data_IF_260395494556
#
_entry.id   IF_260395494556
#
_cell.length_a   1.000
_cell.length_b   1.000
_cell.length_c   1.000
_cell.angle_alpha   90.00
_cell.angle_beta   90.00
_cell.angle_gamma   90.00
#
_symmetry.space_group_name_H-M   'P 1'
#
loop_
_entity.id
_entity.type
_entity.pdbx_description
1 polymer ?
#
# COMPACT_ATOMS: atom_id res chain seq x y z
N UNK A 1 -35.20 20.08 4.09
CA UNK A 1 -34.44 19.35 4.30
C UNK A 1 -33.15 18.82 3.38
N UNK A 2 -32.34 19.78 3.42
CA UNK A 2 -31.01 19.93 2.70
C UNK A 2 -29.98 19.18 2.55
N UNK A 3 -30.10 18.46 2.09
CA UNK A 3 -28.91 16.91 2.02
C UNK A 3 -27.17 17.90 1.80
N UNK A 4 -26.59 18.10 3.50
CA UNK A 4 -25.45 18.48 3.04
C UNK A 4 -24.33 17.47 2.67
N UNK A 5 -24.21 17.82 1.17
CA UNK A 5 -23.10 16.80 0.38
C UNK A 5 -21.78 16.57 0.93
N UNK A 6 -21.48 16.20 1.25
CA UNK A 6 -20.05 15.32 2.44
C UNK A 6 -19.17 16.08 1.64
N UNK A 7 -18.61 16.60 2.82
CA UNK A 7 -17.21 17.66 3.00
C UNK A 7 -16.26 16.93 2.58
N UNK A 8 -15.73 16.89 1.24
CA UNK A 8 -14.52 16.50 0.75
C UNK A 8 -13.37 17.11 1.83
N UNK A 9 -12.59 16.41 2.42
CA UNK A 9 -11.39 17.33 3.53
C UNK A 9 -10.45 17.79 2.47
N UNK A 10 -10.34 19.27 2.07
CA UNK A 10 -9.68 19.54 1.54
C UNK A 10 -8.45 19.64 1.81
N UNK A 11 -7.89 18.75 1.34
CA UNK A 11 -5.92 18.84 1.60
C UNK A 11 -5.25 20.34 1.46
N UNK A 12 -5.57 20.60 2.60
CA UNK A 12 -5.53 22.03 2.53
C UNK A 12 -3.98 22.23 1.24
N UNK A 13 -4.11 23.30 0.51
CA UNK A 13 -2.90 23.74 0.31
C UNK A 13 -1.82 23.40 0.55
N UNK A 14 -1.44 22.31 0.50
CA UNK A 14 0.38 22.16 1.21
C UNK A 14 1.41 22.36 -0.66
N UNK A 15 1.92 23.21 -0.02
CA UNK A 15 3.54 23.94 -0.93
C UNK A 15 4.93 23.33 -0.43
N UNK A 16 6.03 22.87 -1.33
CA UNK A 16 7.33 22.89 -0.93
C UNK A 16 7.67 23.98 -0.87
N UNK A 17 8.44 24.39 -0.34
CA UNK A 17 9.46 26.10 -0.36
C UNK A 17 10.77 25.60 -1.14
N UNK A 18 10.84 26.45 -2.24
CA UNK A 18 12.13 26.08 -3.01
C UNK A 18 13.09 27.83 -2.71
N UNK A 19 14.32 27.24 -2.60
CA UNK A 19 15.17 28.28 -2.61
C UNK A 19 16.36 27.64 -3.06
N UNK A 20 17.32 28.39 -4.13
CA UNK A 20 18.05 28.43 -4.85
C UNK A 20 17.68 26.94 -5.30
N UNK A 21 16.72 26.89 -6.21
CA UNK A 21 16.34 25.05 -6.62
C UNK A 21 16.42 23.97 -5.94
N UNK A 22 16.54 24.06 -4.78
CA UNK A 22 16.27 22.94 -3.84
C UNK A 22 15.01 23.39 -2.83
N UNK A 23 14.49 22.26 -2.49
CA UNK A 23 13.40 21.78 -1.72
C UNK A 23 13.73 22.19 0.29
N UNK A 24 12.82 23.22 0.76
CA UNK A 24 13.28 23.04 2.03
C UNK A 24 12.84 21.74 2.85
N UNK A 25 14.19 21.28 3.63
CA UNK A 25 13.64 20.12 4.82
C UNK A 25 12.92 20.56 5.77
N UNK A 26 12.10 19.78 6.66
CA UNK A 26 11.68 19.69 8.02
C UNK A 26 12.51 19.83 9.17
N UNK A 27 12.31 20.84 9.71
CA UNK A 27 13.20 20.55 10.83
C UNK A 27 14.38 21.23 11.14
N UNK A 28 14.76 22.37 10.11
CA UNK A 28 16.02 23.10 9.64
C UNK A 28 16.88 22.47 9.32
N UNK A 29 16.66 21.16 8.82
CA UNK A 29 17.83 20.07 7.89
C UNK A 29 18.47 21.02 6.91
N UNK A 30 18.07 21.96 6.44
CA UNK A 30 18.74 22.72 5.42
C UNK A 30 18.10 22.46 4.03
N UNK A 31 18.38 22.39 2.87
CA UNK A 31 17.81 21.94 1.54
C UNK A 31 18.32 20.77 1.12
N UNK A 32 17.54 19.98 -0.01
CA UNK A 32 17.37 19.03 -0.53
C UNK A 32 16.99 18.87 -1.86
N UNK A 33 17.47 18.07 -2.83
CA UNK A 33 17.09 18.10 -4.05
C UNK A 33 15.31 16.93 -4.62
N UNK A 34 15.05 16.27 -3.21
CA UNK A 34 14.45 15.02 -3.38
C UNK A 34 13.03 15.70 -2.41
N UNK A 35 11.81 15.75 -3.24
CA UNK A 35 10.51 15.81 -2.60
C UNK A 35 9.92 15.12 -1.69
N UNK A 36 10.63 13.97 -2.06
CA UNK A 36 9.90 12.95 -0.35
C UNK A 36 10.11 12.90 0.63
N UNK A 37 11.95 14.28 0.51
CA UNK A 37 12.41 14.48 1.78
C UNK A 37 12.34 16.02 2.14
N UNK A 38 11.39 16.84 1.70
CA UNK A 38 11.06 17.89 1.82
C UNK A 38 9.89 18.03 2.56
N UNK A 39 10.17 19.35 3.41
CA UNK A 39 8.68 19.58 4.26
C UNK A 39 7.56 20.14 3.39
N UNK A 40 5.94 20.35 3.99
CA UNK A 40 5.07 20.76 3.34
C UNK A 40 4.85 22.21 4.28
N UNK A 41 4.54 23.43 4.35
CA UNK A 41 4.51 24.28 4.20
C UNK A 41 3.35 25.08 3.49
N UNK A 42 2.51 25.92 4.44
CA UNK A 42 1.59 27.38 3.55
C UNK A 42 2.29 27.88 2.92
N UNK A 43 1.28 28.45 1.76
CA UNK A 43 1.87 29.35 0.73
C UNK A 43 2.19 30.76 1.49
N UNK A 44 1.90 30.97 2.54
CA UNK A 44 2.13 32.12 3.38
C UNK A 44 3.84 32.10 3.85
N UNK A 45 4.13 31.11 4.03
CA UNK A 45 5.66 30.86 4.57
C UNK A 45 6.80 31.32 3.33
N UNK A 46 5.97 31.26 2.37
CA UNK A 46 7.02 31.65 1.08
C UNK A 46 7.73 33.04 1.36
N UNK A 47 8.78 33.55 1.30
CA UNK A 47 9.44 34.56 1.17
C UNK A 47 10.55 35.34 0.08
N UNK A 48 9.20 35.57 -1.32
CA UNK A 48 10.14 35.77 -2.42
C UNK A 48 10.82 36.51 -2.04
N UNK A 49 10.74 37.88 -1.20
CA UNK A 49 11.91 38.91 -0.92
C UNK A 49 13.58 37.97 -0.68
N UNK A 50 12.87 37.00 0.19
CA UNK A 50 14.64 35.97 0.62
C UNK A 50 14.94 35.46 -0.33
N UNK A 51 14.23 35.04 -1.75
CA UNK A 51 14.40 34.33 -2.68
C UNK A 51 13.90 32.78 -2.20
N UNK A 52 12.84 32.79 -1.50
CA UNK A 52 11.98 31.36 -0.54
C UNK A 52 10.65 31.45 -1.86
N UNK A 53 10.64 30.84 -2.68
CA UNK A 53 8.98 30.77 -3.29
C UNK A 53 8.47 29.64 -3.08
N UNK A 54 7.20 29.29 -3.20
CA UNK A 54 6.55 28.33 -3.04
C UNK A 54 5.92 27.40 -4.35
N UNK A 55 5.84 26.24 -4.43
CA UNK A 55 5.33 25.49 -5.35
C UNK A 55 4.36 24.20 -4.80
N UNK A 56 3.81 24.16 -5.55
CA UNK A 56 2.16 23.63 -5.12
C UNK A 56 2.46 22.26 -5.11
N UNK A 57 1.82 21.18 -4.20
CA UNK A 57 2.67 20.28 -4.00
C UNK A 57 2.67 18.64 -4.99
N UNK A 58 1.17 19.29 -5.67
CA UNK A 58 0.83 18.27 -7.11
C UNK A 58 2.10 19.20 -8.58
N UNK A 59 2.02 20.33 -8.20
CA UNK A 59 3.56 20.62 -9.03
C UNK A 59 4.83 20.23 -9.19
N UNK A 60 4.84 19.96 -8.01
CA UNK A 60 6.90 19.87 -7.51
C UNK A 60 6.91 18.62 -8.31
N UNK A 61 8.04 18.59 -9.09
CA UNK A 61 8.89 17.93 -9.87
C UNK A 61 9.40 16.67 -8.71
N UNK A 62 9.37 15.84 -8.80
CA UNK A 62 10.38 14.93 -7.76
C UNK A 62 11.33 14.93 -7.22
N UNK A 63 12.42 15.50 -8.36
CA UNK A 63 13.57 15.99 -8.15
C UNK A 63 13.98 17.73 -8.54
N UNK A 64 14.00 17.95 -7.68
CA UNK A 64 14.41 20.08 -7.82
C UNK A 64 15.29 19.99 -8.77
N UNK A 65 15.16 21.16 -9.60
CA UNK A 65 15.69 21.50 -10.72
C UNK A 65 17.65 21.90 -10.17
N UNK A 66 17.97 21.70 -9.00
CA UNK A 66 19.48 22.12 -8.40
C UNK A 66 19.65 20.62 -7.61
N UNK A 67 19.33 19.34 -7.97
CA UNK A 67 19.16 18.09 -7.11
C UNK A 67 20.65 18.26 -7.85
N UNK A 68 21.35 17.45 -7.07
CA UNK A 68 22.65 16.58 -6.56
C UNK A 68 22.26 15.26 -7.78
N UNK A 69 23.34 14.85 -8.85
CA UNK A 69 23.00 13.61 -9.35
C UNK A 69 23.17 12.33 -8.61
N UNK A 70 24.27 12.39 -7.53
CA UNK A 70 24.69 11.57 -7.17
C UNK A 70 23.13 10.92 -5.77
N UNK A 71 22.82 11.90 -4.90
CA UNK A 71 21.66 12.06 -4.05
C UNK A 71 20.56 11.53 -5.43
N UNK A 72 20.03 12.07 -6.03
CA UNK A 72 19.09 11.34 -7.06
C UNK A 72 19.20 9.72 -7.15
N UNK A 73 20.39 9.56 -8.32
CA UNK A 73 21.04 8.16 -8.18
C UNK A 73 20.55 7.39 -7.20
N UNK A 74 21.20 7.85 -5.89
CA UNK A 74 21.24 6.69 -4.51
C UNK A 74 19.44 7.06 -4.13
N UNK A 75 18.71 7.80 -4.33
CA UNK A 75 17.04 7.84 -3.95
C UNK A 75 16.32 7.12 -5.30
N UNK A 76 16.90 6.92 -6.82
CA UNK A 76 16.51 5.94 -7.38
C UNK A 76 16.46 4.58 -7.19
N UNK A 77 17.55 4.18 -6.60
CA UNK A 77 17.88 2.89 -6.64
C UNK A 77 17.75 2.49 -5.02
N UNK A 78 17.19 3.35 -4.19
CA UNK A 78 16.92 2.78 -3.40
C UNK A 78 15.44 2.39 -3.01
N UNK A 79 14.42 3.74 -4.14
CA UNK A 79 13.18 3.17 -4.56
C UNK A 79 13.12 1.84 -5.31
N UNK A 80 13.69 1.38 -6.36
CA UNK A 80 14.12 0.30 -7.08
C UNK A 80 14.07 -0.84 -5.90
N UNK A 81 15.24 -1.00 -5.23
CA UNK A 81 15.49 -1.93 -4.37
C UNK A 81 14.62 -2.31 -3.13
N UNK A 82 13.78 -0.86 -2.66
CA UNK A 82 12.11 -1.40 -2.07
C UNK A 82 11.29 -1.35 -2.83
N UNK A 83 10.71 -1.27 -4.27
CA UNK A 83 9.49 -2.20 -4.83
C UNK A 83 10.19 -3.44 -5.06
N UNK A 84 11.50 -4.06 -5.56
CA UNK A 84 11.72 -5.70 -5.48
C UNK A 84 11.41 -6.23 -4.31
N UNK A 85 11.73 -5.78 -3.01
CA UNK A 85 11.27 -6.52 -1.84
C UNK A 85 9.51 -6.74 -2.16
N UNK A 86 9.00 -5.75 -2.06
CA UNK A 86 7.49 -5.46 -2.24
C UNK A 86 6.61 -6.37 -3.25
N UNK A 87 7.36 -6.66 -4.93
CA UNK A 87 7.17 -7.47 -5.94
C UNK A 87 7.08 -9.12 -5.21
N UNK A 88 8.44 -9.26 -4.32
CA UNK A 88 8.85 -10.47 -3.82
C UNK A 88 7.39 -10.71 -3.03
N UNK A 89 7.51 -10.34 -1.70
CA UNK A 89 5.89 -10.10 -0.98
C UNK A 89 5.17 -10.67 -1.57
N UNK A 90 4.57 -9.69 -2.80
CA UNK A 90 3.47 -9.86 -3.11
C UNK A 90 3.47 -11.28 -4.40
N UNK A 91 4.58 -11.97 -4.89
CA UNK A 91 4.65 -13.06 -5.60
C UNK A 91 4.18 -14.01 -4.36
N UNK A 92 4.86 -13.80 -3.15
CA UNK A 92 4.62 -15.08 -1.87
C UNK A 92 3.58 -15.32 -1.73
N UNK A 93 2.44 -13.61 -1.35
CA UNK A 93 1.10 -13.77 -1.38
C UNK A 93 0.78 -14.26 -2.35
N UNK A 94 0.64 -14.37 -3.16
CA UNK A 94 -0.25 -14.71 -4.69
C UNK A 94 -0.14 -16.49 -4.48
N UNK A 95 0.89 -16.35 -4.18
CA UNK A 95 1.24 -18.31 -4.60
C UNK A 95 0.68 -18.77 -3.16
N UNK A 96 0.90 -18.25 -2.03
CA UNK A 96 0.06 -18.58 -1.13
C UNK A 96 -1.50 -18.48 -1.18
N UNK A 97 -2.35 -17.56 -1.74
CA UNK A 97 -3.73 -17.79 -2.29
C UNK A 97 -3.79 -18.61 -3.47
N UNK A 98 -2.90 -18.99 -4.60
CA UNK A 98 -3.00 -19.97 -5.38
C UNK A 98 -3.32 -21.56 -4.67
N UNK A 99 -2.50 -21.50 -3.63
CA UNK A 99 -2.10 -23.25 -2.63
C UNK A 99 -3.32 -23.56 -2.21
N UNK A 100 -4.03 -22.53 -1.47
CA UNK A 100 -5.11 -22.25 -0.36
C UNK A 100 -6.46 -22.57 -1.65
N UNK A 101 -6.66 -21.89 -2.88
CA UNK A 101 -7.56 -22.44 -3.95
C UNK A 101 -7.22 -23.69 -4.15
N UNK A 102 -6.11 -23.84 -4.57
CA UNK A 102 -5.78 -25.51 -5.28
C UNK A 102 -6.10 -26.72 -3.94
N UNK A 103 -6.31 -26.62 -2.66
CA UNK A 103 -6.63 -27.13 -1.55
C UNK A 103 -7.83 -27.09 -1.30
N UNK A 104 -8.81 -25.97 -1.69
CA UNK A 104 -10.08 -25.99 -1.07
C UNK A 104 -10.56 -26.32 -2.37
N UNK A 105 -10.09 -26.34 -3.39
CA UNK A 105 -10.96 -26.82 -4.67
C UNK A 105 -10.84 -29.08 -4.42
N UNK A 106 -9.53 -29.37 -4.05
CA UNK A 106 -9.30 -30.51 -4.09
C UNK A 106 -9.81 -30.73 -3.19
N UNK A 107 -10.31 -30.11 -1.59
CA UNK A 107 -11.09 -30.73 -0.32
C UNK A 107 -12.31 -30.82 -1.01
N UNK A 108 -13.12 -29.54 -1.47
CA UNK A 108 -14.66 -29.93 -2.36
C UNK A 108 -14.49 -30.92 -3.30
N UNK A 109 -13.73 -31.45 -4.41
CA UNK A 109 -13.81 -32.17 -4.53
C UNK A 109 -13.99 -33.91 -4.21
N UNK A 110 -13.22 -33.85 -3.57
CA UNK A 110 -13.25 -35.15 -2.19
C UNK A 110 -14.28 -35.12 -1.37
N UNK A 111 -14.46 -34.54 -1.00
CA UNK A 111 -15.93 -34.48 -0.33
C UNK A 111 -17.18 -34.12 -0.82
N UNK A 112 -17.07 -34.45 -2.88
CA UNK A 112 -18.23 -34.45 -3.49
C UNK A 112 -18.76 -32.93 -3.98
N UNK A 113 -17.85 -32.18 -4.04
CA UNK A 113 -18.27 -31.14 -4.87
C UNK A 113 -17.83 -30.89 -6.08
N UNK A 114 -18.82 -31.58 -6.85
CA UNK A 114 -18.98 -31.78 -8.25
C UNK A 114 -19.67 -30.21 -8.75
N UNK A 115 -18.81 -29.32 -9.03
CA UNK A 115 -18.63 -27.79 -9.48
C UNK A 115 -19.12 -28.12 -10.56
N UNK A 116 -20.54 -28.64 -10.82
CA UNK A 116 -21.52 -29.42 -12.32
C UNK A 116 -22.80 -30.16 -12.01
N UNK A 117 -22.90 -30.73 -10.57
CA UNK A 117 -24.14 -31.21 -10.36
C UNK A 117 -25.27 -30.49 -9.87
N UNK A 118 -25.23 -29.58 -9.30
CA UNK A 118 -26.01 -28.54 -9.06
C UNK A 118 -25.88 -27.34 -8.83
N UNK A 119 -25.52 -25.81 -9.39
CA UNK A 119 -25.73 -24.95 -8.76
C UNK A 119 -26.90 -24.19 -8.12
N UNK A 120 -27.58 -24.98 -7.18
CA UNK A 120 -28.41 -24.51 -6.44
C UNK A 120 -28.38 -24.38 -4.94
N UNK A 121 -29.21 -23.94 -4.25
CA UNK A 121 -29.11 -23.33 -2.90
C UNK A 121 -28.77 -24.30 -1.76
N UNK A 122 -29.68 -25.36 -2.37
CA UNK A 122 -30.09 -26.99 -1.98
C UNK A 122 -28.22 -27.51 -1.98
N UNK A 123 -27.34 -27.47 -2.63
CA UNK A 123 -26.27 -28.57 -3.07
C UNK A 123 -25.43 -27.12 -1.65
N UNK A 124 -25.39 -26.47 -1.49
CA UNK A 124 -24.54 -25.60 -0.79
C UNK A 124 -25.10 -25.73 0.71
N UNK A 125 -26.51 -25.63 1.01
CA UNK A 125 -26.88 -25.93 2.37
C UNK A 125 -26.44 -27.62 2.80
N UNK A 126 -26.81 -28.50 1.82
CA UNK A 126 -26.30 -29.65 2.63
C UNK A 126 -24.75 -29.84 2.59
N UNK A 127 -24.03 -29.17 2.31
CA UNK A 127 -22.23 -28.92 2.51
C UNK A 127 -22.35 -28.28 3.96
N UNK A 128 -22.93 -26.83 3.89
CA UNK A 128 -22.21 -25.76 5.07
C UNK A 128 -23.15 -26.68 6.53
N UNK A 129 -23.97 -27.83 6.11
CA UNK A 129 -24.74 -28.26 7.17
C UNK A 129 -23.61 -29.91 7.47
N UNK A 130 -22.82 -30.08 6.77
CA UNK A 130 -21.76 -31.10 7.19
C UNK A 130 -20.23 -30.54 7.98
N UNK A 131 -20.38 -31.37 9.13
CA UNK A 131 -19.66 -31.35 10.00
C UNK A 131 -17.79 -31.06 9.53
N UNK A 132 -18.03 -32.17 8.87
CA UNK A 132 -16.33 -32.40 8.39
C UNK A 132 -15.44 -31.23 8.06
N UNK A 133 -16.41 -29.99 7.30
CA UNK A 133 -15.73 -28.89 6.67
C UNK A 133 -15.37 -28.00 7.70
N UNK A 134 -16.30 -27.62 8.48
CA UNK A 134 -15.98 -27.09 9.47
C UNK A 134 -14.97 -27.59 10.36
N UNK A 135 -14.38 -28.77 10.39
CA UNK A 135 -13.24 -29.04 11.83
C UNK A 135 -11.75 -28.98 10.81
N UNK A 136 -12.20 -29.63 9.27
CA UNK A 136 -11.26 -28.91 8.48
C UNK A 136 -10.52 -27.47 8.34
N UNK A 137 -11.45 -26.82 8.74
CA UNK A 137 -11.53 -25.25 8.34
C UNK A 137 -10.89 -24.63 9.67
N UNK A 138 -11.08 -25.63 11.30
CA UNK A 138 -10.56 -25.43 11.98
C UNK A 138 -9.00 -25.72 12.49
N UNK A 139 -8.55 -27.36 12.07
CA UNK A 139 -7.37 -27.48 11.66
C UNK A 139 -6.48 -26.47 11.31
N UNK A 140 -6.72 -26.41 10.01
CA UNK A 140 -6.10 -25.13 9.00
C UNK A 140 -5.73 -23.69 9.93
N UNK A 141 -6.79 -23.44 10.67
CA UNK A 141 -6.66 -22.05 11.28
C UNK A 141 -5.23 -22.50 12.35
N UNK A 142 -5.66 -23.45 12.96
CA UNK A 142 -4.80 -24.24 14.60
C UNK A 142 -3.32 -24.14 13.82
N UNK A 143 -3.32 -24.48 12.88
CA UNK A 143 -2.24 -24.53 12.37
C UNK A 143 -1.10 -23.37 11.71
N UNK A 144 -1.88 -22.66 11.29
CA UNK A 144 -1.58 -21.59 10.86
C UNK A 144 -1.14 -20.55 12.22
N UNK A 145 -1.84 -20.47 13.21
CA UNK A 145 -1.49 -19.99 14.37
C UNK A 145 -0.08 -20.64 15.39
N UNK A 146 -0.17 -21.67 15.31
CA UNK A 146 1.16 -22.45 15.45
C UNK A 146 2.62 -22.34 14.67
N UNK A 147 1.50 -22.24 13.35
CA UNK A 147 3.27 -21.30 12.51
C UNK A 147 3.62 -20.26 13.15
N UNK A 148 3.21 -18.99 13.32
CA UNK A 148 2.71 -17.66 13.93
C UNK A 148 3.80 -17.71 15.05
N UNK A 149 3.36 -18.61 15.77
CA UNK A 149 3.82 -18.47 17.62
C UNK A 149 5.23 -18.94 17.58
N UNK A 150 5.89 -19.59 16.60
CA UNK A 150 6.80 -20.33 16.29
C UNK A 150 8.57 -19.41 16.01
N UNK A 151 8.03 -18.28 15.41
CA UNK A 151 8.95 -16.86 15.13
C UNK A 151 9.23 -16.18 16.06
N UNK A 152 9.04 -16.22 17.70
CA UNK A 152 9.31 -15.20 18.36
C UNK A 152 10.57 -15.92 19.36
#
# INVERSE_FOLDING_TARGET
MTDKAPVTVEQGDRFLLVKRGLYYRPGNQGYTGIKDRAGRYPESDARPEDGITAIHEDEAPEYSQACFADLKEKHMLGKIAALEEEIKRLRLDLAAQECLQDSAYKAGVKHGWNLCVADDEDGYQHIANGTEHIAELKRIREARTALEGRGS
#
